data_IF_023165513478
#
_entry.id   IF_023165513478
#
_cell.length_a   1.000
_cell.length_b   1.000
_cell.length_c   1.000
_cell.angle_alpha   90.00
_cell.angle_beta   90.00
_cell.angle_gamma   90.00
#
_symmetry.space_group_name_H-M   'P 1'
#
loop_
_entity.id
_entity.type
_entity.pdbx_description
1 polymer ?
#
# COMPACT_ATOMS: atom_id res chain seq x y z
N UNK A 1 -11.74 5.00 20.57
CA UNK A 1 -10.52 4.01 20.37
C UNK A 1 -9.30 5.01 20.09
N UNK A 2 -8.16 4.77 20.82
CA UNK A 2 -6.90 5.58 20.63
C UNK A 2 -6.77 5.63 19.04
N UNK A 3 -5.59 6.46 18.54
CA UNK A 3 -5.53 6.67 17.07
C UNK A 3 -4.75 5.81 16.55
N UNK A 4 -3.34 5.41 17.37
CA UNK A 4 -2.59 4.62 17.30
C UNK A 4 -3.08 2.94 17.24
N UNK A 5 -4.18 2.86 17.48
CA UNK A 5 -5.27 1.43 17.77
C UNK A 5 -5.56 1.13 16.60
N UNK A 6 -6.62 2.17 15.74
CA UNK A 6 -7.23 2.43 14.47
C UNK A 6 -5.82 2.31 13.46
N UNK A 7 -4.88 2.76 13.24
CA UNK A 7 -4.06 2.44 12.59
C UNK A 7 -3.30 1.17 12.47
N UNK A 8 -2.84 0.39 13.68
CA UNK A 8 -2.65 -0.93 14.19
C UNK A 8 -3.02 -1.84 13.12
N UNK A 9 -4.61 -1.79 12.97
CA UNK A 9 -5.67 -2.83 12.83
C UNK A 9 -5.96 -2.05 11.19
N UNK A 10 -6.01 -1.28 11.23
CA UNK A 10 -5.99 -0.91 9.59
C UNK A 10 -4.45 -1.59 8.81
N UNK A 11 -3.43 -1.36 9.42
CA UNK A 11 -2.09 -1.87 8.69
C UNK A 11 -2.28 -3.74 8.48
N UNK A 12 -3.07 -4.03 9.93
CA UNK A 12 -3.43 -5.69 9.84
C UNK A 12 -4.19 -5.93 8.90
N UNK A 13 -5.49 -5.16 9.14
CA UNK A 13 -6.74 -5.32 7.68
C UNK A 13 -5.95 -5.05 6.36
N UNK A 14 -5.03 -4.33 5.81
CA UNK A 14 -4.34 -4.90 4.87
C UNK A 14 -3.92 -5.79 4.57
N UNK A 15 -2.73 -6.05 5.44
CA UNK A 15 -1.93 -7.16 5.24
C UNK A 15 -2.72 -8.49 4.88
N UNK A 16 -3.58 -9.04 5.87
CA UNK A 16 -4.56 -10.12 5.77
C UNK A 16 -5.40 -9.96 4.84
N UNK A 17 -5.94 -8.77 4.07
CA UNK A 17 -6.43 -8.81 2.69
C UNK A 17 -5.75 -8.92 1.85
N UNK A 18 -4.23 -8.28 1.36
CA UNK A 18 -3.26 -8.37 0.36
C UNK A 18 -2.72 -10.30 0.72
N UNK A 19 -2.52 -11.22 2.10
CA UNK A 19 -2.37 -12.46 2.19
C UNK A 19 -2.95 -13.35 1.61
N UNK A 20 -4.63 -13.18 1.65
CA UNK A 20 -5.79 -13.48 1.05
C UNK A 20 -5.58 -13.71 -0.21
N UNK A 21 -5.41 -12.38 -0.63
CA UNK A 21 -5.44 -12.13 -2.61
C UNK A 21 -4.51 -12.69 -3.19
N UNK A 22 -3.24 -12.65 -2.26
CA UNK A 22 -2.31 -13.84 -2.64
C UNK A 22 -2.14 -15.50 -3.07
N UNK A 23 -3.06 -15.85 -1.85
CA UNK A 23 -3.11 -17.29 -1.90
C UNK A 23 -3.88 -17.62 -2.99
N UNK A 24 -4.69 -16.78 -3.61
CA UNK A 24 -6.00 -17.03 -4.57
C UNK A 24 -5.14 -17.94 -5.68
N UNK A 25 -5.63 -18.61 -6.47
CA UNK A 25 -5.00 -19.36 -7.70
C UNK A 25 -5.15 -18.33 -8.91
N UNK A 26 -5.81 -17.51 -9.09
CA UNK A 26 -5.21 -16.51 -10.11
C UNK A 26 -4.10 -15.27 -9.74
N UNK A 27 -3.43 -15.64 -8.53
CA UNK A 27 -2.41 -15.20 -7.86
C UNK A 27 -1.31 -15.95 -8.17
N UNK A 28 -1.26 -17.15 -8.66
CA UNK A 28 -0.22 -17.91 -8.86
C UNK A 28 0.11 -18.59 -10.24
N UNK A 29 1.21 -18.58 -10.65
CA UNK A 29 2.08 -19.53 -12.13
C UNK A 29 1.41 -20.38 -12.36
N UNK A 30 1.01 -21.27 -13.12
CA UNK A 30 0.45 -22.79 -13.11
C UNK A 30 1.81 -23.98 -12.83
N UNK A 31 1.10 -24.92 -11.53
CA UNK A 31 2.14 -25.78 -11.02
C UNK A 31 2.84 -25.65 -10.10
N UNK A 32 2.86 -24.08 -9.27
CA UNK A 32 3.31 -23.24 -8.47
C UNK A 32 2.39 -23.36 -7.06
N UNK A 33 2.52 -24.01 -6.20
CA UNK A 33 2.02 -23.48 -4.73
C UNK A 33 2.57 -22.79 -3.67
N UNK A 34 2.00 -22.01 -3.20
CA UNK A 34 2.23 -20.92 -2.52
C UNK A 34 1.91 -21.45 -0.81
N UNK A 35 2.76 -21.42 0.29
CA UNK A 35 2.14 -21.89 1.61
C UNK A 35 1.60 -20.57 2.21
N UNK A 36 0.56 -20.53 3.01
CA UNK A 36 0.12 -19.42 3.57
C UNK A 36 0.96 -18.52 4.75
N UNK A 37 1.62 -19.31 4.96
CA UNK A 37 2.99 -18.38 5.89
C UNK A 37 3.88 -17.48 5.14
N UNK A 38 3.89 -18.28 4.13
CA UNK A 38 4.92 -17.41 2.56
C UNK A 38 4.15 -16.24 1.98
N UNK A 39 2.70 -16.66 1.36
CA UNK A 39 1.97 -15.28 1.08
C UNK A 39 1.45 -14.52 2.41
N UNK A 40 1.24 -14.26 3.42
CA UNK A 40 1.32 -13.87 4.63
C UNK A 40 2.73 -12.81 4.60
N UNK A 41 3.93 -13.51 4.83
CA UNK A 41 5.41 -12.82 5.07
C UNK A 41 5.37 -12.03 3.85
N UNK A 42 4.79 -12.44 2.61
CA UNK A 42 5.41 -11.71 1.01
C UNK A 42 4.44 -10.12 1.60
N UNK A 43 2.77 -10.33 1.73
CA UNK A 43 2.01 -9.26 2.06
C UNK A 43 2.71 -8.31 2.85
N UNK A 44 2.96 -8.85 4.76
CA UNK A 44 3.71 -8.06 5.72
C UNK A 44 4.81 -7.19 4.62
N UNK A 45 5.84 -8.15 3.99
CA UNK A 45 6.89 -7.45 3.53
C UNK A 45 6.61 -6.30 2.34
N UNK A 46 5.78 -6.57 1.60
CA UNK A 46 5.15 -5.29 0.84
C UNK A 46 4.80 -4.44 1.91
N UNK A 47 3.60 -4.67 2.63
CA UNK A 47 3.41 -3.56 2.87
C UNK A 47 4.47 -2.70 3.87
N UNK A 48 5.01 -3.24 4.75
CA UNK A 48 6.29 -2.82 5.46
C UNK A 48 7.50 -1.88 4.67
N UNK A 49 7.47 -2.59 3.35
CA UNK A 49 8.01 -1.63 2.35
C UNK A 49 9.64 -2.44 2.70
N UNK A 50 9.43 -3.39 3.31
CA UNK A 50 10.88 -4.17 3.83
C UNK A 50 11.82 -5.11 2.50
N UNK A 51 11.15 -5.02 1.61
CA UNK A 51 11.86 -5.80 0.44
C UNK A 51 12.17 -7.08 0.42
N UNK A 52 11.93 -7.87 2.04
CA UNK A 52 12.16 -9.38 2.05
C UNK A 52 11.22 -10.49 1.07
N UNK A 53 11.60 -10.99 0.99
CA UNK A 53 10.95 -11.86 -0.23
C UNK A 53 11.17 -13.29 0.20
N UNK A 54 10.29 -14.27 1.10
CA UNK A 54 10.19 -15.92 1.10
C UNK A 54 10.21 -16.45 0.14
N UNK A 55 9.32 -16.08 -1.01
CA UNK A 55 9.21 -16.72 -2.29
C UNK A 55 9.82 -15.86 -3.53
N UNK A 56 10.42 -16.54 -4.94
CA UNK A 56 10.37 -15.70 -6.04
C UNK A 56 9.48 -15.07 -6.53
N UNK A 57 9.05 -13.82 -6.40
CA UNK A 57 8.29 -13.26 -6.40
C UNK A 57 7.86 -13.30 -8.24
N UNK A 58 8.80 -13.25 -8.99
CA UNK A 58 8.91 -13.65 -10.19
C UNK A 58 8.32 -14.81 -10.73
N UNK A 59 9.01 -15.84 -10.07
CA UNK A 59 8.23 -17.03 -10.73
C UNK A 59 7.61 -17.48 -10.06
N UNK A 60 7.04 -17.18 -8.59
CA UNK A 60 5.39 -17.28 -8.18
C UNK A 60 4.83 -16.86 -8.68
N UNK A 61 4.52 -16.08 -8.51
CA UNK A 61 3.06 -14.89 -8.82
C UNK A 61 2.97 -14.32 -10.60
N UNK A 62 1.68 -14.66 -11.23
CA UNK A 62 1.12 -14.33 -12.08
C UNK A 62 1.25 -12.57 -12.19
N UNK A 63 0.62 -12.59 -12.96
CA UNK A 63 0.63 -10.74 -13.41
C UNK A 63 -0.31 -9.75 -12.33
N UNK A 64 -1.49 -10.65 -12.30
CA UNK A 64 -2.54 -10.33 -10.76
C UNK A 64 -1.57 -10.49 -10.01
N UNK A 65 -1.02 -11.66 -9.38
CA UNK A 65 -0.38 -11.67 -7.98
C UNK A 65 0.45 -9.93 -7.87
N UNK A 66 1.73 -10.22 -8.75
CA UNK A 66 2.43 -9.00 -8.68
C UNK A 66 2.00 -7.61 -8.77
N UNK A 67 0.67 -7.49 -9.52
CA UNK A 67 -0.04 -6.10 -9.63
C UNK A 67 -0.32 -5.93 -7.93
N UNK A 68 -0.86 -7.35 -7.42
CA UNK A 68 -1.30 -7.08 -5.93
C UNK A 68 -0.01 -6.61 -5.09
N UNK A 69 1.32 -7.40 -5.58
CA UNK A 69 2.12 -7.00 -4.05
C UNK A 69 2.83 -5.27 -4.66
N UNK A 70 2.65 -4.82 -5.70
CA UNK A 70 2.94 -3.20 -5.97
C UNK A 70 2.21 -2.61 -5.94
N UNK A 71 0.71 -2.82 -5.79
CA UNK A 71 -0.60 -2.13 -5.04
C UNK A 71 -0.19 -1.68 -3.23
N UNK A 72 0.14 -3.13 -2.46
CA UNK A 72 0.33 -3.34 -0.97
C UNK A 72 1.63 -2.71 -1.06
N UNK A 73 2.70 -2.39 -1.68
CA UNK A 73 3.70 -1.35 -1.45
C UNK A 73 3.19 0.19 -1.80
N UNK A 74 3.06 0.50 -2.66
CA UNK A 74 2.15 1.94 -2.44
C UNK A 74 1.52 2.04 -1.37
N UNK A 75 0.12 1.29 -1.01
CA UNK A 75 -0.36 1.38 0.15
C UNK A 75 0.31 1.55 1.49
N UNK A 76 1.49 0.71 1.94
CA UNK A 76 2.70 0.62 2.66
C UNK A 76 3.50 2.11 2.98
N UNK A 77 3.97 2.41 1.09
CA UNK A 77 4.65 3.22 1.63
C UNK A 77 4.43 5.06 1.58
N UNK A 78 3.26 5.16 1.45
CA UNK A 78 2.22 6.57 1.71
C UNK A 78 1.81 6.16 2.78
N UNK A 79 1.39 4.84 3.49
CA UNK A 79 0.75 4.63 4.43
C UNK A 79 -0.79 4.87 4.73
N UNK A 80 -1.13 3.56 5.25
CA UNK A 80 -2.39 3.75 4.99
C UNK A 80 -3.81 4.23 5.69
N UNK A 81 -2.97 5.29 6.50
CA UNK A 81 -4.00 5.79 6.85
C UNK A 81 -4.15 7.51 5.72
N UNK A 82 -2.75 7.67 5.11
CA UNK A 82 -3.19 8.72 3.70
C UNK A 82 -3.55 8.23 2.75
N UNK A 83 -3.59 6.84 2.20
CA UNK A 83 -4.19 6.37 1.03
C UNK A 83 -5.94 6.33 1.94
N UNK A 84 -6.49 5.86 2.75
CA UNK A 84 -7.42 6.39 3.25
C UNK A 84 -8.27 7.61 2.95
N UNK A 85 -7.38 8.29 3.31
CA UNK A 85 -7.62 10.10 3.74
C UNK A 85 -7.71 10.44 2.21
N UNK A 86 -6.49 9.90 0.95
CA UNK A 86 -6.62 10.34 -0.08
C UNK A 86 -8.08 10.23 -1.21
N UNK A 87 -8.42 9.02 -1.36
CA UNK A 87 -9.78 8.07 -1.23
C UNK A 87 -10.81 9.10 -1.13
N UNK A 88 -10.97 9.63 0.24
CA UNK A 88 -12.31 10.42 0.50
C UNK A 88 -12.20 11.83 0.11
N UNK A 89 -10.76 12.27 -0.23
CA UNK A 89 -11.04 13.81 -0.37
C UNK A 89 -10.56 13.58 -2.40
N UNK A 90 -10.19 12.33 -2.88
CA UNK A 90 -10.72 12.27 -4.72
C UNK A 90 -11.77 11.96 -4.81
N UNK A 91 -13.16 11.38 -3.93
CA UNK A 91 -14.54 10.92 -3.64
C UNK A 91 -14.93 12.16 -3.69
N UNK A 92 -14.56 13.70 -3.57
CA UNK A 92 -15.41 15.04 -3.64
C UNK A 92 -15.85 15.13 -1.75
N UNK A 93 -15.87 14.01 -0.92
CA UNK A 93 -16.23 13.94 0.08
C UNK A 93 -15.62 15.24 1.12
N UNK A 94 -16.20 15.79 2.24
CA UNK A 94 -15.18 16.56 2.96
C UNK A 94 -15.10 15.88 4.63
N UNK A 95 -13.99 16.11 4.59
CA UNK A 95 -13.48 15.04 5.48
C UNK A 95 -13.65 15.63 7.00
N UNK A 96 -14.06 14.96 8.02
CA UNK A 96 -14.56 15.09 9.39
C UNK A 96 -13.27 15.19 10.06
N UNK A 97 -13.22 15.65 11.74
CA UNK A 97 -11.84 16.24 11.86
C UNK A 97 -11.55 15.32 12.51
N UNK A 98 -11.83 14.13 12.65
CA UNK A 98 -11.26 12.73 13.06
C UNK A 98 -10.72 11.68 12.42
N UNK A 99 -11.13 12.33 10.69
CA UNK A 99 -9.91 11.84 9.77
C UNK A 99 -8.88 12.90 9.69
N UNK A 100 -8.98 14.21 9.78
CA UNK A 100 -7.50 15.01 10.41
C UNK A 100 -6.70 14.31 11.23
N UNK A 101 -7.43 14.00 12.56
CA UNK A 101 -6.21 13.62 13.86
C UNK A 101 -6.16 12.53 13.24
N UNK A 102 -6.13 11.07 12.41
CA UNK A 102 -5.89 10.14 12.22
C UNK A 102 -4.60 9.97 11.20
N UNK A 103 -4.68 11.31 10.04
CA UNK A 103 -3.77 11.43 9.45
C UNK A 103 -2.31 12.50 9.95
N UNK A 104 -2.79 13.40 10.82
CA UNK A 104 -1.57 13.66 11.80
C UNK A 104 -1.13 12.93 12.89
N UNK A 105 -1.80 11.94 13.41
CA UNK A 105 -1.00 10.77 14.37
C UNK A 105 -0.13 9.50 13.59
N UNK A 106 -0.70 9.45 12.14
CA UNK A 106 0.10 8.75 11.17
C UNK A 106 1.52 9.10 10.12
N UNK A 107 1.18 10.53 10.20
CA UNK A 107 2.36 10.80 9.86
C UNK A 107 3.16 12.08 10.94
N UNK A 108 2.77 11.46 12.37
CA UNK A 108 3.56 12.16 12.99
C UNK A 108 3.50 14.02 12.83
N UNK A 109 2.70 14.42 12.49
CA UNK A 109 2.24 15.87 11.65
C UNK A 109 1.85 17.15 12.91
N UNK A 110 2.57 17.93 13.20
CA UNK A 110 2.26 18.51 14.84
C UNK A 110 1.41 19.88 14.33
N UNK A 111 0.87 20.38 13.39
CA UNK A 111 -0.48 21.13 12.73
C UNK A 111 -1.69 20.39 12.31
N UNK A 112 -2.74 20.51 12.88
CA UNK A 112 -3.79 20.99 11.94
C UNK A 112 -3.91 21.67 10.66
N UNK A 113 -3.57 22.51 10.76
CA UNK A 113 -3.31 23.58 9.43
C UNK A 113 -2.68 22.62 8.21
N UNK A 114 -3.07 22.35 6.73
CA UNK A 114 -2.75 22.06 6.22
C UNK A 114 -1.83 20.56 5.70
N UNK A 115 -2.72 19.61 6.64
CA UNK A 115 -2.43 17.97 6.71
C UNK A 115 -3.33 17.30 5.59
N UNK A 116 -3.89 17.78 5.26
CA UNK A 116 -4.92 17.38 3.95
C UNK A 116 -4.18 17.86 2.57
N UNK A 117 -3.48 19.15 2.46
CA UNK A 117 -2.68 19.50 1.30
C UNK A 117 -1.85 18.48 1.04
N UNK A 118 -0.89 18.53 2.37
CA UNK A 118 0.58 17.72 2.32
C UNK A 118 -0.15 16.27 1.62
N UNK A 119 -0.85 15.77 2.58
CA UNK A 119 -1.49 14.18 1.46
C UNK A 119 -1.45 14.39 0.31
N UNK A 120 -1.94 15.57 0.20
CA UNK A 120 -2.95 15.64 -1.91
C UNK A 120 -1.76 15.55 -2.49
N UNK A 121 0.00 16.76 -2.02
CA UNK A 121 1.32 16.57 -2.38
C UNK A 121 1.55 15.63 -2.86
N UNK A 122 1.82 14.56 -1.06
CA UNK A 122 2.54 13.26 -1.46
C UNK A 122 2.04 12.56 -2.33
N UNK A 123 1.04 12.36 -2.31
CA UNK A 123 0.33 11.57 -3.57
C UNK A 123 0.45 11.87 -4.81
N UNK A 124 0.13 12.96 -5.04
CA UNK A 124 0.54 13.53 -6.34
C UNK A 124 1.92 13.32 -7.06
N UNK A 125 2.65 13.76 -5.81
CA UNK A 125 4.16 13.84 -6.12
C UNK A 125 4.90 12.60 -6.30
N UNK A 126 4.59 11.46 -5.46
CA UNK A 126 4.59 10.24 -6.00
C UNK A 126 4.32 9.38 -7.20
N UNK A 127 2.69 9.87 -7.07
CA UNK A 127 2.01 9.09 -8.63
C UNK A 127 2.89 9.72 -9.76
N UNK A 128 3.54 10.92 -10.07
CA UNK A 128 4.43 11.58 -10.50
C UNK A 128 5.71 10.73 -10.88
N UNK A 129 6.52 10.54 -9.81
CA UNK A 129 7.77 9.97 -9.93
C UNK A 129 7.41 9.20 -9.99
N UNK A 130 6.29 8.62 -9.76
CA UNK A 130 6.91 6.60 -10.25
C UNK A 130 6.42 6.68 -11.64
N UNK A 131 5.19 7.23 -12.30
CA UNK A 131 4.78 6.83 -13.36
C UNK A 131 5.91 7.54 -14.54
N UNK A 132 6.86 8.47 -14.45
CA UNK A 132 7.82 9.13 -14.50
C UNK A 132 9.23 8.11 -14.70
N UNK A 133 9.44 7.45 -13.69
CA UNK A 133 10.04 6.39 -13.39
C UNK A 133 9.99 5.10 -14.44
N UNK A 134 8.79 4.72 -14.22
CA UNK A 134 8.09 3.47 -15.26
C UNK A 134 8.51 3.70 -16.60
N UNK A 135 8.02 4.75 -17.09
CA UNK A 135 7.95 5.48 -18.55
C UNK A 135 9.72 5.38 -18.81
N UNK A 136 10.56 6.02 -18.31
CA UNK A 136 11.84 6.05 -18.55
C UNK A 136 13.07 5.09 -18.40
N UNK A 137 12.08 3.99 -17.62
CA UNK A 137 12.68 2.42 -17.77
C UNK A 137 11.88 1.63 -18.83
N UNK A 138 10.84 1.71 -19.16
CA UNK A 138 10.41 1.04 -20.19
C UNK A 138 11.54 1.52 -21.56
N UNK A 139 11.50 2.43 -21.99
CA UNK A 139 12.89 2.80 -22.63
C UNK A 139 14.18 1.76 -23.17
N UNK A 140 14.79 1.42 -21.70
CA UNK A 140 15.94 0.80 -21.21
C UNK A 140 15.60 -0.58 -21.31
N UNK A 141 14.43 -1.45 -20.60
CA UNK A 141 14.18 -2.46 -20.17
C UNK A 141 12.92 -3.04 -20.58
N UNK A 142 12.78 -2.38 -22.08
CA UNK A 142 11.45 -2.76 -22.97
C UNK A 142 12.47 -4.10 -23.72
#
# INVERSE_FOLDING_TARGET
MAPGRVIALGFAAVILTGALLLLLPVSHNPGVSVSPIDALFTSTSAVCVTGLIAVDTADTFSVFGRTVVALLIQIGGLGVTSIGVGFIILSGKKINMRGRTLVKEGLNYNSFRGVLGLVKSVLIMTLIFETAGMLLSLIVFA
#
